data_IF_379761881917
#
_entry.id   IF_379761881917
#
_cell.length_a   1.000
_cell.length_b   1.000
_cell.length_c   1.000
_cell.angle_alpha   90.00
_cell.angle_beta   90.00
_cell.angle_gamma   90.00
#
_symmetry.space_group_name_H-M   'P 1'
#
loop_
_entity.id
_entity.type
_entity.pdbx_description
1 polymer ?
#
# COMPACT_ATOMS: atom_id res chain seq x y z
N UNK A 1 15.29 25.49 11.22
CA UNK A 1 14.39 24.42 11.84
C UNK A 1 16.07 22.98 12.30
N UNK A 2 16.41 23.25 13.49
CA UNK A 2 17.57 23.05 14.02
C UNK A 2 17.81 21.61 13.84
N UNK A 3 19.30 21.55 13.13
CA UNK A 3 19.81 20.32 12.72
C UNK A 3 19.96 19.13 14.05
N UNK A 4 19.93 19.63 15.50
CA UNK A 4 19.66 18.80 16.51
C UNK A 4 18.94 17.75 16.38
N UNK A 5 17.57 18.38 16.33
CA UNK A 5 16.11 17.08 16.14
C UNK A 5 16.24 15.78 15.22
N UNK A 6 16.89 15.99 13.96
CA UNK A 6 16.81 15.22 12.91
C UNK A 6 17.65 14.54 13.53
N UNK A 7 19.11 14.36 14.46
CA UNK A 7 19.82 13.67 15.06
C UNK A 7 19.56 12.54 15.79
N UNK A 8 18.28 12.72 16.16
CA UNK A 8 17.27 12.19 17.51
C UNK A 8 16.18 11.31 17.12
N UNK A 9 16.48 10.96 15.72
CA UNK A 9 15.15 9.87 14.57
C UNK A 9 15.09 8.42 14.99
N UNK A 10 14.52 7.55 15.95
CA UNK A 10 14.96 6.42 16.39
C UNK A 10 13.82 5.54 15.11
N UNK A 11 12.79 6.38 15.03
CA UNK A 11 11.44 5.79 14.16
C UNK A 11 10.81 6.67 13.43
N UNK A 12 10.35 6.68 12.59
CA UNK A 12 9.28 7.20 11.41
C UNK A 12 7.96 6.46 11.16
N UNK A 13 7.15 7.37 10.93
CA UNK A 13 5.61 6.83 10.17
C UNK A 13 5.44 7.69 8.92
N UNK A 14 5.69 7.27 8.01
CA UNK A 14 4.83 7.61 6.70
C UNK A 14 4.26 7.43 6.14
N UNK A 15 2.98 8.36 6.05
CA UNK A 15 1.73 7.95 5.52
C UNK A 15 1.71 8.36 4.36
N UNK A 16 1.52 7.61 3.34
CA UNK A 16 1.75 7.91 1.36
C UNK A 16 0.74 8.12 1.23
N UNK A 17 0.55 9.30 0.90
CA UNK A 17 -0.77 10.46 -0.08
C UNK A 17 -0.38 9.97 -1.47
N UNK A 18 -1.61 10.53 -2.54
CA UNK A 18 -0.88 10.72 -4.01
C UNK A 18 -0.01 11.68 -4.27
N UNK A 19 0.06 13.02 -4.01
CA UNK A 19 0.97 14.48 -4.11
C UNK A 19 1.85 14.26 -3.23
N UNK A 20 1.91 13.72 -1.74
CA UNK A 20 2.64 14.45 -0.41
C UNK A 20 2.38 13.21 0.45
N UNK A 21 3.43 13.14 1.46
CA UNK A 21 3.73 12.46 2.39
C UNK A 21 3.27 13.17 3.86
N UNK A 22 2.81 12.41 4.96
CA UNK A 22 2.55 12.78 5.84
C UNK A 22 3.48 12.06 6.89
N UNK A 23 4.84 12.68 7.14
CA UNK A 23 6.11 12.46 8.32
C UNK A 23 5.93 12.54 9.31
N UNK A 24 6.03 11.29 10.54
CA UNK A 24 5.67 11.64 12.19
C UNK A 24 7.22 10.94 12.35
N UNK A 25 8.63 11.51 12.96
CA UNK A 25 9.35 11.52 13.72
C UNK A 25 9.74 11.28 15.06
N UNK A 26 9.83 10.00 15.72
CA UNK A 26 9.97 9.51 16.95
C UNK A 26 11.50 9.93 17.62
N UNK A 27 11.54 9.80 18.52
CA UNK A 27 12.91 9.56 19.47
C UNK A 27 12.70 8.49 19.87
N UNK A 28 13.73 7.61 20.95
CA UNK A 28 14.08 6.80 21.37
C UNK A 28 12.87 6.69 22.41
N UNK A 29 12.04 7.73 23.35
CA UNK A 29 11.08 7.23 23.82
C UNK A 29 9.38 7.67 23.66
N UNK A 30 9.82 7.47 22.11
CA UNK A 30 8.76 7.91 21.54
C UNK A 30 7.64 8.89 21.55
N UNK A 31 8.71 10.47 21.75
CA UNK A 31 8.17 11.56 21.75
C UNK A 31 8.31 12.03 20.53
N UNK A 32 7.63 12.88 19.75
CA UNK A 32 7.65 13.08 18.36
C UNK A 32 8.00 14.41 18.30
N UNK A 33 8.79 14.14 17.62
CA UNK A 33 10.46 14.90 17.43
C UNK A 33 10.13 15.53 15.65
N UNK A 34 9.43 15.41 15.06
CA UNK A 34 9.13 15.56 13.55
C UNK A 34 8.08 15.24 13.34
N UNK A 35 7.05 16.38 12.56
CA UNK A 35 6.13 16.23 11.95
C UNK A 35 5.97 17.18 10.95
N UNK A 36 5.44 16.49 9.04
CA UNK A 36 6.24 17.25 8.49
C UNK A 36 5.33 16.43 7.11
N UNK A 37 4.52 18.03 6.53
CA UNK A 37 3.92 17.43 5.35
C UNK A 37 5.34 17.32 4.12
N UNK A 38 5.29 16.46 3.03
CA UNK A 38 6.66 16.49 1.84
C UNK A 38 5.71 16.07 0.50
N UNK A 39 6.52 17.10 -0.32
CA UNK A 39 6.31 16.67 -1.63
C UNK A 39 6.78 15.07 -1.83
N UNK A 40 6.74 14.72 -2.89
CA UNK A 40 7.00 13.58 -3.78
C UNK A 40 8.44 13.79 -4.10
N UNK A 41 8.72 14.59 -4.62
CA UNK A 41 10.16 15.47 -4.92
C UNK A 41 11.55 15.57 -3.41
N UNK A 42 10.67 15.74 -2.36
CA UNK A 42 11.50 16.36 -1.24
C UNK A 42 11.86 14.81 -0.63
N UNK A 43 10.83 13.86 -0.27
CA UNK A 43 10.70 12.32 0.37
C UNK A 43 12.18 11.94 0.56
N UNK A 44 12.59 11.58 -1.05
CA UNK A 44 13.93 11.26 -1.01
C UNK A 44 14.82 11.59 -0.68
N UNK A 45 15.06 12.65 -1.29
CA UNK A 45 16.24 13.85 -1.04
C UNK A 45 16.46 13.73 0.74
N UNK A 46 15.49 14.00 1.60
CA UNK A 46 15.37 14.58 2.74
C UNK A 46 15.56 13.27 3.87
N UNK A 47 15.02 12.21 2.84
CA UNK A 47 15.64 10.41 4.05
C UNK A 47 16.95 10.25 3.52
N UNK A 48 17.09 10.45 2.48
CA UNK A 48 18.69 10.27 1.97
C UNK A 48 20.06 10.93 2.75
N UNK A 49 19.43 11.98 3.78
CA UNK A 49 20.63 12.94 4.27
C UNK A 49 20.35 12.43 5.80
N UNK A 50 18.89 11.61 5.99
CA UNK A 50 19.41 11.45 6.96
C UNK A 50 19.80 10.36 7.71
N UNK A 51 20.23 10.09 9.13
CA UNK A 51 21.30 9.05 9.77
C UNK A 51 19.72 7.33 9.80
N UNK A 52 19.97 6.20 9.39
CA UNK A 52 19.24 5.54 9.36
C UNK A 52 18.42 5.48 10.39
N UNK A 53 17.29 4.86 10.69
CA UNK A 53 16.27 5.05 11.39
C UNK A 53 15.66 3.78 10.56
N UNK A 54 14.28 3.43 11.74
CA UNK A 54 13.14 2.05 11.41
C UNK A 54 12.09 3.24 10.88
N UNK A 55 11.82 2.97 9.92
CA UNK A 55 10.55 3.69 8.86
C UNK A 55 9.48 2.38 8.64
N UNK A 56 8.50 3.04 9.23
CA UNK A 56 6.91 2.26 8.90
C UNK A 56 6.43 3.11 7.37
N UNK A 57 5.70 2.00 7.06
CA UNK A 57 4.82 2.32 6.10
C UNK A 57 3.45 1.64 5.80
N UNK A 58 2.72 2.26 5.30
CA UNK A 58 1.37 1.35 4.46
C UNK A 58 1.60 0.60 3.74
N UNK A 59 1.34 -0.93 3.05
CA UNK A 59 1.42 -1.52 1.71
C UNK A 59 0.46 -0.94 1.58
N UNK A 60 1.02 0.17 0.66
CA UNK A 60 0.08 0.89 -0.06
C UNK A 60 1.01 0.95 -1.91
N UNK A 61 -0.09 1.38 -2.64
CA UNK A 61 0.97 1.89 -4.14
C UNK A 61 1.96 2.66 -3.99
N UNK A 62 2.80 2.48 -4.62
CA UNK A 62 3.61 3.49 -4.48
C UNK A 62 5.04 2.57 -2.95
N UNK A 63 4.39 2.62 -2.24
CA UNK A 63 5.02 1.57 -1.17
C UNK A 63 6.52 0.87 -1.13
N UNK A 64 6.33 0.47 -1.97
CA UNK A 64 7.41 -0.91 -2.46
C UNK A 64 8.44 -0.22 -3.12
N UNK A 65 8.04 0.73 -4.39
CA UNK A 65 8.96 1.51 -4.84
C UNK A 65 9.66 2.15 -3.38
N UNK A 66 8.95 3.55 -2.56
CA UNK A 66 9.93 3.72 -1.64
C UNK A 66 10.55 2.99 -0.81
N UNK A 67 9.84 1.92 -0.06
CA UNK A 67 10.76 1.17 0.74
C UNK A 67 12.41 0.67 0.04
N UNK A 68 12.16 0.01 -1.26
CA UNK A 68 13.33 -0.07 -2.00
C UNK A 68 14.58 1.51 -1.91
N UNK A 69 13.88 2.51 -2.36
CA UNK A 69 14.91 3.12 -2.42
C UNK A 69 15.37 3.81 -0.56
N UNK A 70 14.50 3.70 0.24
CA UNK A 70 14.83 3.62 1.67
C UNK A 70 15.53 2.89 2.16
N UNK A 71 15.52 1.69 1.52
CA UNK A 71 16.57 0.54 2.13
C UNK A 71 17.93 0.65 1.29
N UNK A 72 17.51 1.12 0.37
CA UNK A 72 19.04 1.35 -0.86
C UNK A 72 19.99 2.76 0.19
N UNK A 73 19.20 3.63 0.69
CA UNK A 73 19.92 4.31 1.54
C UNK A 73 20.12 4.09 3.11
N UNK A 74 20.11 2.87 3.24
CA UNK A 74 20.58 2.13 4.77
C UNK A 74 19.39 2.46 5.70
N UNK A 75 17.63 2.85 5.33
CA UNK A 75 17.12 2.72 6.77
C UNK A 75 16.01 1.37 6.95
N UNK A 76 15.64 0.97 8.04
CA UNK A 76 15.05 0.28 7.89
C UNK A 76 13.67 0.26 7.59
N UNK A 77 13.25 0.05 6.08
CA UNK A 77 12.12 0.21 5.55
C UNK A 77 11.08 -1.03 6.19
N UNK A 78 9.57 -0.61 6.47
CA UNK A 78 9.42 -2.11 7.00
C UNK A 78 7.65 -1.41 6.63
N UNK A 79 7.43 -2.47 5.54
CA UNK A 79 5.57 -2.46 5.13
C UNK A 79 4.81 -3.25 5.87
N UNK A 80 3.41 -2.66 6.04
CA UNK A 80 2.71 -3.12 6.79
C UNK A 80 1.43 -3.24 6.46
N UNK A 81 0.79 -3.90 6.48
CA UNK A 81 -1.15 -4.50 6.11
C UNK A 81 -1.83 -3.21 6.77
N UNK A 82 -2.75 -2.84 5.56
CA UNK A 82 -3.67 -1.15 5.97
C UNK A 82 -4.63 -1.97 7.30
N UNK A 83 -4.87 -3.59 7.55
CA UNK A 83 -5.83 -4.07 8.92
C UNK A 83 -4.99 -3.70 10.15
N UNK A 84 -3.82 -3.76 10.13
CA UNK A 84 -3.27 -3.71 11.60
C UNK A 84 -2.85 -2.14 11.88
N UNK A 85 -2.52 -1.19 10.85
CA UNK A 85 -2.27 -0.19 11.59
C UNK A 85 -3.46 0.60 11.59
N UNK A 86 -4.74 0.47 11.34
CA UNK A 86 -5.92 0.91 11.84
C UNK A 86 -6.10 0.75 12.91
N UNK A 87 -5.60 0.10 14.15
CA UNK A 87 -5.98 -0.52 14.74
C UNK A 87 -5.23 0.87 16.20
N UNK A 88 -4.19 1.27 15.71
CA UNK A 88 -3.64 2.27 15.97
C UNK A 88 -4.06 3.64 16.00
N UNK A 89 -4.93 3.96 15.21
CA UNK A 89 -5.22 4.97 14.46
C UNK A 89 -6.65 5.23 15.62
N UNK A 90 -6.09 6.82 16.47
CA UNK A 90 -6.77 7.12 17.08
C UNK A 90 -8.32 8.43 17.12
N UNK A 91 -8.98 7.98 16.74
CA UNK A 91 -10.41 8.92 16.51
C UNK A 91 -10.48 9.88 14.34
N UNK A 92 -10.77 10.90 14.48
CA UNK A 92 -11.38 11.37 13.52
C UNK A 92 -10.10 11.27 12.20
N UNK A 93 -10.42 10.59 11.21
CA UNK A 93 -9.07 10.37 9.89
C UNK A 93 -8.12 11.42 9.94
N UNK A 94 -7.31 11.92 10.34
CA UNK A 94 -5.85 12.99 9.74
C UNK A 94 -4.62 12.21 9.47
N UNK A 95 -4.37 13.05 8.76
CA UNK A 95 -2.99 11.83 7.23
C UNK A 95 -2.13 12.13 8.58
N UNK A 96 -1.53 13.05 9.40
CA UNK A 96 -0.55 13.31 10.36
C UNK A 96 -1.24 12.20 12.12
N UNK A 97 -2.22 11.68 12.12
CA UNK A 97 -2.45 11.13 12.98
C UNK A 97 -2.35 8.90 12.53
N UNK A 98 -2.51 9.37 10.80
CA UNK A 98 -2.11 7.66 10.38
C UNK A 98 -0.64 7.48 10.31
N UNK A 99 0.15 8.90 10.22
CA UNK A 99 1.60 8.78 10.20
C UNK A 99 1.96 8.18 11.57
N UNK A 100 1.65 8.77 12.84
CA UNK A 100 1.93 8.46 13.83
C UNK A 100 1.48 7.24 14.38
N UNK A 101 0.20 6.63 14.00
CA UNK A 101 -0.39 5.59 14.29
C UNK A 101 0.67 3.92 13.15
N UNK A 102 1.19 4.66 12.26
CA UNK A 102 2.21 3.66 11.36
C UNK A 102 3.52 3.89 11.67
N UNK A 103 4.40 4.81 13.04
CA UNK A 103 5.33 5.07 13.48
C UNK A 103 5.28 3.94 15.11
N UNK A 104 3.90 4.40 15.42
CA UNK A 104 4.16 3.19 16.71
C UNK A 104 3.91 1.77 16.69
N UNK A 105 2.88 1.37 15.40
CA UNK A 105 2.68 0.18 15.09
C UNK A 105 4.31 -0.80 14.44
N UNK A 106 4.47 0.25 13.53
CA UNK A 106 6.03 -0.19 13.16
C UNK A 106 6.97 -1.04 14.65
N UNK A 107 7.12 -0.70 15.43
CA UNK A 107 7.72 -0.50 16.96
C UNK A 107 7.45 -2.00 17.50
N UNK A 108 5.98 -2.69 16.94
CA UNK A 108 5.55 -3.80 18.10
C UNK A 108 6.03 -5.31 17.57
N UNK A 109 6.84 -5.47 18.52
CA UNK A 109 7.16 -7.02 18.19
C UNK A 109 6.51 -8.26 17.64
N UNK A 110 4.93 -8.10 17.86
CA UNK A 110 3.94 -8.66 17.01
C UNK A 110 3.49 -8.56 15.82
N UNK A 111 3.78 -6.99 15.02
CA UNK A 111 3.95 -6.99 13.85
C UNK A 111 4.05 -7.95 12.61
N UNK A 112 3.29 -7.95 11.72
CA UNK A 112 3.45 -8.90 10.47
C UNK A 112 3.57 -7.85 9.41
N UNK A 113 4.75 -8.06 8.58
CA UNK A 113 5.55 -7.15 7.43
C UNK A 113 4.96 -8.02 6.20
N UNK A 114 4.69 -6.83 5.22
CA UNK A 114 5.08 -7.06 4.17
C UNK A 114 6.03 -7.25 3.42
N UNK A 115 6.76 -8.05 2.86
CA UNK A 115 7.97 -8.66 1.96
C UNK A 115 7.82 -7.23 0.67
N UNK A 116 9.00 -6.09 1.00
CA UNK A 116 9.01 -5.26 0.03
C UNK A 116 9.24 -5.72 -1.54
N UNK A 117 8.85 -5.83 -2.46
CA UNK A 117 8.22 -6.56 -3.80
C UNK A 117 9.33 -5.79 -4.64
N UNK A 118 10.05 -6.70 -5.81
CA UNK A 118 11.07 -6.39 -6.66
C UNK A 118 9.89 -5.96 -7.43
N UNK A 119 10.62 -5.32 -8.62
CA UNK A 119 9.84 -4.23 -9.72
C UNK A 119 8.93 -4.94 -11.24
N UNK A 120 9.93 -6.37 -11.10
CA UNK A 120 9.23 -7.16 -11.74
C UNK A 120 7.96 -8.24 -11.35
N UNK A 121 8.22 -8.54 -9.90
CA UNK A 121 6.93 -9.20 -9.02
C UNK A 121 5.52 -8.11 -8.92
N UNK A 122 6.09 -6.49 -9.05
CA UNK A 122 4.86 -5.88 -9.31
C UNK A 122 4.11 -5.82 -10.25
N UNK A 123 5.24 -5.61 -11.39
CA UNK A 123 4.87 -6.04 -13.00
C UNK A 123 3.87 -7.34 -12.87
N UNK A 124 4.59 -8.55 -12.62
CA UNK A 124 3.50 -9.59 -12.68
C UNK A 124 2.32 -9.36 -11.86
N UNK A 125 2.15 -9.01 -10.72
CA UNK A 125 1.37 -8.89 -9.77
C UNK A 125 -0.07 -7.78 -10.23
N UNK A 126 0.68 -6.88 -11.49
CA UNK A 126 -0.68 -5.90 -11.92
C UNK A 126 -1.18 -6.75 -13.35
N UNK A 127 -0.17 -7.81 -13.92
CA UNK A 127 -0.82 -8.35 -15.12
C UNK A 127 -1.84 -9.20 -14.34
N UNK A 128 -1.50 -9.98 -13.05
CA UNK A 128 -2.51 -10.92 -12.66
C UNK A 128 -4.39 -9.75 -12.40
N UNK A 129 -4.09 -9.12 -11.80
CA UNK A 129 -5.39 -7.93 -11.80
C UNK A 129 -5.99 -7.79 -12.94
N UNK A 130 -5.49 -6.91 -13.77
CA UNK A 130 -5.61 -7.15 -14.93
C UNK A 130 -6.75 -8.03 -15.85
N UNK A 131 -6.05 -9.46 -16.07
CA UNK A 131 -6.80 -10.99 -15.88
C UNK A 131 -7.60 -11.07 -14.94
N UNK A 132 -7.80 -10.67 -14.11
CA UNK A 132 -8.86 -11.10 -12.77
C UNK A 132 -9.77 -10.08 -13.10
N UNK A 133 -9.74 -9.01 -13.26
CA UNK A 133 -10.49 -8.24 -13.71
C UNK A 133 -11.13 -8.11 -15.17
N UNK A 134 -10.64 -8.54 -16.06
CA UNK A 134 -11.15 -9.24 -17.06
C UNK A 134 -12.08 -10.60 -17.41
N UNK A 135 -11.85 -11.29 -16.36
CA UNK A 135 -12.66 -12.85 -16.15
C UNK A 135 -13.68 -12.34 -15.27
N UNK A 136 -13.31 -11.56 -14.39
CA UNK A 136 -15.13 -10.97 -13.07
C UNK A 136 -15.69 -9.98 -14.25
N UNK A 137 -15.39 -9.05 -15.13
CA UNK A 137 -16.34 -8.67 -16.41
C UNK A 137 -16.95 -9.54 -16.79
N UNK A 138 -15.88 -10.22 -17.98
CA UNK A 138 -16.82 -11.56 -18.91
C UNK A 138 -17.99 -12.13 -18.34
N UNK A 139 -17.59 -12.93 -16.94
CA UNK A 139 -18.62 -13.22 -16.08
C UNK A 139 -20.05 -12.63 -15.60
N UNK A 140 -19.70 -11.75 -14.93
CA UNK A 140 -20.51 -10.42 -14.98
C UNK A 140 -21.50 -10.29 -16.54
N UNK A 141 -21.27 -9.93 -17.86
CA UNK A 141 -21.69 -9.91 -18.82
C UNK A 141 -22.39 -10.88 -19.16
N UNK A 142 -21.97 -11.84 -19.38
CA UNK A 142 -22.48 -13.78 -19.21
C UNK A 142 -24.13 -13.56 -18.70
N UNK A 143 -23.49 -13.15 -17.52
CA UNK A 143 -24.29 -13.24 -16.21
C UNK A 143 -25.73 -12.64 -16.39
N UNK A 144 -25.52 -11.00 -16.95
CA UNK A 144 -26.30 -10.68 -17.89
C UNK A 144 -27.57 -10.83 -18.85
N UNK A 145 -26.88 -11.20 -19.76
CA UNK A 145 -27.07 -11.78 -21.22
C UNK A 145 -28.34 -13.12 -20.42
N UNK A 146 -27.76 -14.00 -19.47
CA UNK A 146 -28.79 -15.15 -19.08
C UNK A 146 -29.89 -14.42 -18.42
N UNK A 147 -29.72 -13.24 -17.86
CA UNK A 147 -30.93 -12.59 -16.57
C UNK A 147 -32.12 -12.40 -17.60
N UNK A 148 -31.65 -11.63 -18.30
CA UNK A 148 -32.64 -10.73 -19.55
C UNK A 148 -33.72 -11.94 -20.36
N UNK A 149 -33.48 -12.85 -20.86
CA UNK A 149 -34.13 -14.01 -21.34
C UNK A 149 -35.37 -14.70 -19.97
N UNK A 150 -34.79 -14.69 -19.21
CA UNK A 150 -35.41 -15.47 -17.94
C UNK A 150 -36.59 -14.40 -17.37
N UNK A 151 -36.60 -13.10 -17.38
CA UNK A 151 -37.56 -12.39 -16.92
C UNK A 151 -38.87 -12.37 -17.84
N UNK A 152 -38.74 -13.19 -19.43
CA UNK A 152 -39.51 -13.85 -20.34
C UNK A 152 -39.41 -15.28 -20.43
N UNK A 153 -39.17 -16.07 -19.26
CA UNK A 153 -39.95 -17.21 -19.16
C UNK A 153 -38.88 -17.67 -20.31
N UNK A 154 -37.78 -17.43 -20.61
CA UNK A 154 -37.00 -17.89 -21.92
C UNK A 154 -35.41 -18.57 -21.58
N UNK A 155 -35.14 -19.60 -21.65
CA UNK A 155 -34.24 -20.21 -21.24
C UNK A 155 -33.19 -20.49 -22.17
N UNK A 156 -31.90 -19.62 -21.99
CA UNK A 156 -30.64 -19.57 -22.42
C UNK A 156 -30.26 -20.90 -22.18
N UNK A 157 -29.78 -21.71 -23.16
CA UNK A 157 -29.18 -23.19 -22.80
C UNK A 157 -27.99 -23.02 -23.13
N UNK A 158 -26.90 -24.16 -22.42
CA UNK A 158 -25.80 -24.17 -22.29
C UNK A 158 -24.68 -23.89 -23.29
N UNK A 159 -25.31 -24.14 -24.67
CA UNK A 159 -24.57 -23.35 -25.90
C UNK A 159 -23.53 -22.34 -26.15
N UNK A 160 -24.63 -21.31 -25.60
CA UNK A 160 -24.54 -20.14 -25.60
C UNK A 160 -23.19 -19.69 -24.82
N UNK A 161 -22.85 -20.49 -23.74
CA UNK A 161 -21.81 -20.32 -22.97
C UNK A 161 -20.71 -21.20 -23.39
N UNK A 162 -20.64 -22.47 -24.31
CA UNK A 162 -19.75 -22.82 -24.70
C UNK A 162 -18.61 -22.12 -25.80
N UNK A 163 -19.84 -20.58 -26.55
CA UNK A 163 -19.15 -20.43 -27.75
C UNK A 163 -18.50 -19.07 -27.34
N UNK A 164 -18.38 -18.41 -26.47
CA UNK A 164 -17.96 -17.90 -25.59
C UNK A 164 -16.59 -18.28 -24.91
N UNK A 165 -16.73 -19.14 -24.18
CA UNK A 165 -15.08 -20.06 -23.87
C UNK A 165 -14.28 -19.63 -24.60
N UNK A 166 -13.31 -19.21 -24.50
CA UNK A 166 -11.52 -19.67 -25.19
C UNK A 166 -11.88 -20.96 -25.29
N UNK A 167 -11.09 -21.54 -26.52
CA UNK A 167 -10.64 -22.59 -26.44
C UNK A 167 -9.72 -22.86 -25.56
N UNK A 168 -9.94 -24.02 -25.14
CA UNK A 168 -8.55 -24.64 -24.34
C UNK A 168 -7.68 -24.67 -24.99
N UNK A 169 -6.20 -24.21 -25.37
CA UNK A 169 -5.45 -24.79 -26.25
C UNK A 169 -4.58 -25.51 -25.24
N UNK A 170 -4.39 -26.84 -25.10
CA UNK A 170 -3.84 -27.85 -24.51
C UNK A 170 -2.11 -27.80 -25.21
#
# INVERSE_FOLDING_TARGET
>A
MSNKSIATIATMGIDIGKNSFHVVGLDRRGAIVLRQKWSRSQIEVRLAAMPPCLIGMEACVGAHHLSRKLQAHGHDARLMPAKYVRAYSKGQKNDFRDAEAIAEAVQRPTMKFVATKAVDQLDLQALHRVRERLVRQRTGIINQIRAFPLERDIIVGEALSRRIAPAQHG
#
